data_IF_980459841570
#
_entry.id   IF_980459841570
#
_cell.length_a   1.000
_cell.length_b   1.000
_cell.length_c   1.000
_cell.angle_alpha   90.00
_cell.angle_beta   90.00
_cell.angle_gamma   90.00
#
_symmetry.space_group_name_H-M   'P 1'
#
loop_
_entity.id
_entity.type
_entity.pdbx_description
1 polymer ?
#
# COMPACT_ATOMS: atom_id res chain seq x y z
N UNK A 1 -43.93 42.12 1.46
CA UNK A 1 -43.45 43.05 1.94
C UNK A 1 -42.57 44.15 1.40
N UNK A 2 -42.47 44.71 0.74
CA UNK A 2 -41.74 45.78 0.09
C UNK A 2 -40.47 45.72 0.04
N UNK A 3 -40.43 45.80 -2.18
CA UNK A 3 -39.66 47.02 -2.12
C UNK A 3 -38.95 47.40 -2.13
N UNK A 4 -37.10 47.77 -2.42
CA UNK A 4 -37.24 49.01 -3.65
C UNK A 4 -35.86 48.90 -4.27
N UNK A 5 -35.56 48.99 -5.85
CA UNK A 5 -35.40 50.09 -6.46
C UNK A 5 -34.36 50.64 -6.31
N UNK A 6 -33.76 50.35 -7.94
CA UNK A 6 -33.09 51.28 -8.52
C UNK A 6 -32.08 52.23 -8.25
N UNK A 7 -30.85 52.55 -9.16
CA UNK A 7 -30.68 53.54 -9.47
C UNK A 7 -29.14 53.58 -10.69
N UNK A 8 -29.72 53.08 -11.67
CA UNK A 8 -28.58 53.87 -12.94
C UNK A 8 -28.32 55.06 -12.75
N UNK A 9 -26.79 55.08 -13.09
CA UNK A 9 -26.88 56.61 -14.39
C UNK A 9 -25.76 56.60 -15.09
N UNK A 10 -25.75 56.25 -16.36
CA UNK A 10 -25.30 56.95 -17.54
C UNK A 10 -24.28 57.57 -17.06
N UNK A 11 -23.04 57.52 -17.54
CA UNK A 11 -21.99 58.72 -18.17
C UNK A 11 -20.97 57.62 -19.31
N UNK A 12 -21.67 57.86 -20.42
CA UNK A 12 -20.76 58.76 -21.15
C UNK A 12 -19.17 58.68 -21.16
N UNK A 13 -18.69 59.39 -22.51
CA UNK A 13 -17.72 59.42 -23.35
C UNK A 13 -16.05 59.54 -22.72
N UNK A 14 -15.58 58.66 -23.45
CA UNK A 14 -14.18 59.49 -24.17
C UNK A 14 -13.12 58.86 -25.02
N UNK A 15 -13.40 58.81 -26.17
CA UNK A 15 -12.38 58.85 -27.34
C UNK A 15 -10.64 58.32 -26.58
N UNK A 16 -10.30 57.25 -27.14
CA UNK A 16 -9.13 57.39 -26.90
C UNK A 16 -8.51 56.56 -27.58
N UNK A 17 -7.32 56.56 -28.50
CA UNK A 17 -6.48 56.37 -29.62
C UNK A 17 -6.40 55.14 -30.07
N UNK A 18 -6.89 54.63 -31.15
CA UNK A 18 -6.06 53.19 -31.71
C UNK A 18 -5.32 52.61 -31.76
N UNK A 19 -4.79 52.07 -30.99
CA UNK A 19 -3.38 51.56 -31.26
C UNK A 19 -3.85 50.05 -31.60
N UNK A 20 -2.92 50.05 -32.85
CA UNK A 20 -2.95 48.66 -33.61
C UNK A 20 -2.25 47.87 -32.99
N UNK A 21 -1.84 46.91 -31.89
CA UNK A 21 -1.30 46.32 -31.24
C UNK A 21 -1.93 44.96 -32.14
N UNK A 22 -0.46 44.85 -33.55
CA UNK A 22 -0.65 43.20 -34.14
C UNK A 22 -1.00 42.63 -32.94
N UNK A 23 -1.85 42.00 -32.62
CA UNK A 23 -1.96 40.53 -32.08
C UNK A 23 -1.05 39.89 -32.70
N UNK A 24 0.28 39.39 -33.15
CA UNK A 24 1.19 37.97 -33.61
C UNK A 24 -0.17 36.82 -33.13
N UNK A 25 -0.83 36.41 -33.48
CA UNK A 25 -0.96 35.36 -33.62
C UNK A 25 -0.12 34.20 -33.71
N UNK A 26 0.50 33.92 -32.79
CA UNK A 26 1.10 32.83 -32.70
C UNK A 26 0.50 31.66 -32.56
N UNK A 27 0.19 30.94 -33.99
CA UNK A 27 -0.03 29.83 -34.25
C UNK A 27 0.87 28.63 -33.78
N UNK A 28 0.26 28.56 -32.58
CA UNK A 28 0.61 27.32 -31.74
C UNK A 28 0.25 26.26 -32.43
N UNK A 29 1.38 25.79 -33.36
CA UNK A 29 1.25 24.70 -34.42
C UNK A 29 0.88 23.61 -33.31
N UNK A 30 -0.41 23.28 -33.66
CA UNK A 30 -1.18 21.50 -33.11
C UNK A 30 0.25 20.62 -33.00
N UNK A 31 1.49 21.39 -33.08
CA UNK A 31 2.49 19.68 -33.08
C UNK A 31 2.03 18.72 -32.15
N UNK A 32 1.36 17.68 -33.19
CA UNK A 32 1.21 16.42 -32.47
C UNK A 32 1.35 16.04 -31.10
N UNK A 33 0.73 16.36 -30.01
CA UNK A 33 0.75 16.12 -28.90
C UNK A 33 0.67 14.23 -28.63
N UNK A 34 1.48 13.60 -29.32
CA UNK A 34 1.82 12.29 -29.61
C UNK A 34 1.00 11.78 -28.13
N UNK A 35 0.35 11.07 -27.76
CA UNK A 35 -0.39 10.38 -26.84
C UNK A 35 0.42 10.13 -25.78
N UNK A 36 0.95 10.64 -24.61
CA UNK A 36 2.24 10.09 -24.31
C UNK A 36 1.11 8.83 -23.39
N UNK A 37 1.53 7.94 -23.79
CA UNK A 37 0.58 6.02 -23.48
C UNK A 37 1.52 6.15 -21.62
N UNK A 38 1.25 6.97 -20.94
CA UNK A 38 1.59 6.58 -19.12
C UNK A 38 1.16 4.87 -18.95
N UNK A 39 2.36 4.45 -19.12
CA UNK A 39 2.06 3.22 -18.48
C UNK A 39 1.99 3.17 -16.83
N UNK A 40 1.02 2.87 -16.81
CA UNK A 40 0.27 2.43 -15.38
C UNK A 40 0.81 1.20 -14.74
N UNK A 41 0.96 1.42 -13.12
CA UNK A 41 1.67 -0.20 -12.63
C UNK A 41 2.54 0.35 -11.73
N UNK A 42 2.84 -0.67 -10.17
CA UNK A 42 3.65 -0.67 -9.33
C UNK A 42 4.79 -0.64 -10.19
N UNK A 43 6.02 0.52 -9.48
CA UNK A 43 7.68 0.49 -9.95
C UNK A 43 7.80 -0.82 -9.86
N UNK A 44 9.22 -1.11 -10.51
CA UNK A 44 10.26 -2.07 -10.48
C UNK A 44 10.63 -2.44 -8.55
N UNK A 45 11.32 -1.33 -8.08
CA UNK A 45 11.54 -1.32 -6.87
C UNK A 45 10.36 -2.08 -6.18
N UNK A 46 8.68 -1.73 -6.19
CA UNK A 46 8.10 -1.65 -5.28
C UNK A 46 7.59 -3.44 -5.76
N UNK A 47 7.96 -3.82 -7.11
CA UNK A 47 7.24 -5.37 -7.46
C UNK A 47 8.93 -5.66 -6.50
N UNK A 48 10.19 -5.98 -6.69
CA UNK A 48 11.06 -6.33 -6.10
C UNK A 48 10.78 -6.45 -4.43
N UNK A 49 10.49 -5.41 -3.39
CA UNK A 49 10.81 -5.27 -2.28
C UNK A 49 9.42 -6.35 -1.62
N UNK A 50 7.85 -6.19 -2.58
CA UNK A 50 6.92 -7.12 -2.61
C UNK A 50 7.11 -8.44 -2.32
N UNK A 51 7.78 -9.08 -3.03
CA UNK A 51 8.10 -10.28 -3.82
C UNK A 51 9.27 -11.12 -2.81
N UNK A 52 10.21 -10.01 -2.46
CA UNK A 52 11.58 -10.56 -1.63
C UNK A 52 10.70 -10.36 -0.31
N UNK A 53 10.34 -9.69 0.07
CA UNK A 53 9.31 -9.76 1.87
C UNK A 53 8.30 -10.65 1.64
N UNK A 54 7.58 -11.41 0.79
CA UNK A 54 6.51 -12.38 0.27
C UNK A 54 7.59 -13.57 0.16
N UNK A 55 8.62 -13.93 -0.03
CA UNK A 55 9.43 -15.18 0.00
C UNK A 55 10.17 -15.03 1.29
N UNK A 56 10.64 -13.80 1.96
CA UNK A 56 11.18 -14.09 3.16
C UNK A 56 9.86 -14.55 4.42
N UNK A 57 8.62 -13.73 4.17
CA UNK A 57 7.47 -14.39 5.33
C UNK A 57 7.11 -15.71 4.91
N UNK A 58 7.12 -16.33 3.37
CA UNK A 58 6.98 -17.91 2.86
C UNK A 58 8.31 -18.44 3.51
N UNK A 59 9.40 -18.23 3.26
CA UNK A 59 10.61 -19.11 3.53
C UNK A 59 10.54 -19.39 5.34
N UNK A 60 10.44 -18.29 6.39
CA UNK A 60 10.09 -18.71 7.25
C UNK A 60 9.04 -19.23 7.83
N UNK A 61 8.07 -19.33 7.21
CA UNK A 61 6.97 -19.94 8.33
C UNK A 61 6.32 -21.03 7.80
N UNK A 62 6.83 -21.54 6.22
CA UNK A 62 5.66 -22.64 5.62
C UNK A 62 6.92 -23.74 5.58
N UNK A 63 8.10 -24.08 5.47
CA UNK A 63 8.65 -25.12 4.79
C UNK A 63 8.63 -26.28 6.28
N UNK A 64 8.30 -25.76 7.28
CA UNK A 64 8.14 -26.47 8.54
C UNK A 64 7.09 -27.87 8.55
N UNK A 65 6.00 -27.60 7.96
CA UNK A 65 4.79 -28.54 8.24
C UNK A 65 4.12 -28.68 6.07
N UNK A 66 3.97 -30.32 5.88
CA UNK A 66 3.30 -30.36 5.19
C UNK A 66 2.05 -29.68 4.70
N UNK A 67 1.19 -29.37 5.19
CA UNK A 67 0.17 -28.70 5.40
C UNK A 67 0.18 -27.14 5.21
N UNK A 68 0.84 -26.71 5.36
CA UNK A 68 1.69 -25.05 5.15
C UNK A 68 2.16 -24.72 4.35
N UNK A 69 2.72 -25.93 3.29
CA UNK A 69 3.85 -25.62 1.94
C UNK A 69 2.72 -24.97 1.04
N UNK A 70 1.53 -25.59 0.61
CA UNK A 70 0.67 -25.87 0.06
C UNK A 70 0.24 -23.93 -0.12
N UNK A 71 -0.25 -23.30 1.19
CA UNK A 71 -0.64 -22.44 1.04
C UNK A 71 0.34 -21.44 1.46
N UNK A 72 1.45 -21.59 1.66
CA UNK A 72 2.96 -20.44 1.16
C UNK A 72 3.48 -20.22 -0.17
N UNK A 73 2.93 -21.60 -0.84
CA UNK A 73 3.37 -21.43 -1.98
C UNK A 73 2.56 -20.65 -3.54
N UNK A 74 1.15 -21.38 -2.88
CA UNK A 74 0.22 -20.61 -3.87
C UNK A 74 -0.25 -19.08 -3.44
N UNK A 75 0.18 -18.81 -1.90
CA UNK A 75 -0.03 -17.33 -1.59
C UNK A 75 0.95 -16.35 -2.74
N UNK A 76 2.58 -16.91 -2.49
CA UNK A 76 3.38 -16.28 -3.24
C UNK A 76 3.18 -16.20 -4.72
N UNK A 77 2.86 -17.57 -5.13
CA UNK A 77 2.17 -17.29 -6.67
C UNK A 77 1.78 -16.03 -6.95
N UNK A 78 0.28 -16.14 -6.13
CA UNK A 78 -0.67 -14.64 -6.42
C UNK A 78 -0.18 -13.43 -5.79
N UNK A 79 1.01 -13.65 -4.93
CA UNK A 79 1.38 -11.88 -4.61
C UNK A 79 2.16 -11.60 -6.06
N UNK A 80 2.85 -12.77 -6.46
CA UNK A 80 4.17 -12.20 -7.97
C UNK A 80 3.34 -12.31 -8.88
N UNK A 81 1.65 -12.48 -8.91
CA UNK A 81 0.86 -12.51 -10.48
C UNK A 81 0.46 -11.17 -10.14
N UNK A 82 -0.06 -11.20 -8.80
CA UNK A 82 -0.75 -9.25 -8.33
C UNK A 82 0.49 -8.34 -8.99
N UNK A 83 1.85 -8.51 -8.72
CA UNK A 83 2.58 -7.62 -9.02
C UNK A 83 3.28 -7.37 -10.06
N UNK A 84 2.77 -8.68 -11.21
CA UNK A 84 2.94 -8.81 -12.78
C UNK A 84 1.94 -8.64 -13.24
N UNK A 85 0.55 -9.07 -13.39
CA UNK A 85 -0.22 -9.39 -14.39
C UNK A 85 -1.20 -8.38 -14.37
N UNK A 86 -1.76 -8.49 -13.14
CA UNK A 86 -3.42 -8.26 -12.42
C UNK A 86 -3.23 -7.12 -11.64
N UNK A 87 -1.64 -6.28 -11.25
CA UNK A 87 -2.06 -4.85 -10.86
C UNK A 87 -2.89 -4.79 -9.84
N UNK A 88 -3.83 -5.43 -9.06
CA UNK A 88 -4.39 -5.58 -8.04
C UNK A 88 -4.20 -5.99 -6.32
N UNK A 89 -4.85 -4.91 -5.78
CA UNK A 89 -4.83 -4.83 -4.07
C UNK A 89 -5.88 -6.40 -4.04
N UNK A 90 -6.64 -6.83 -4.36
CA UNK A 90 -7.58 -7.76 -3.93
C UNK A 90 -6.66 -9.00 -4.39
N UNK A 91 -6.34 -9.17 -4.92
CA UNK A 91 -5.07 -10.12 -5.71
C UNK A 91 -3.63 -10.10 -4.69
N UNK A 92 -3.47 -9.11 -4.39
CA UNK A 92 -2.27 -9.17 -3.55
C UNK A 92 -2.78 -9.86 -1.92
N UNK A 93 -3.57 -9.05 -1.30
CA UNK A 93 -4.49 -9.04 -0.20
C UNK A 93 -4.61 -10.80 -0.13
N UNK A 94 -5.23 -11.60 -0.95
CA UNK A 94 -5.29 -12.96 -1.07
C UNK A 94 -3.85 -13.74 -0.90
N UNK A 95 -3.16 -13.40 -1.89
CA UNK A 95 -1.82 -14.03 -1.68
C UNK A 95 -1.02 -13.60 -0.08
N UNK A 96 -0.84 -12.70 0.10
CA UNK A 96 -0.74 -12.25 1.23
C UNK A 96 -1.45 -13.25 2.67
N UNK A 97 -2.63 -13.14 2.33
CA UNK A 97 -3.28 -13.70 3.67
C UNK A 97 -3.06 -15.37 3.46
N UNK A 98 -3.01 -15.99 2.90
CA UNK A 98 -2.66 -17.89 2.56
C UNK A 98 -1.53 -17.90 3.08
N UNK A 99 -0.37 -16.32 3.06
CA UNK A 99 1.12 -17.26 3.49
C UNK A 99 0.89 -16.54 4.74
N UNK A 100 -0.15 -16.40 5.58
CA UNK A 100 -0.56 -16.01 6.60
C UNK A 100 -1.30 -17.30 7.28
N UNK A 101 -1.68 -17.69 6.45
CA UNK A 101 -2.43 -18.80 6.63
C UNK A 101 -1.71 -20.18 7.02
N UNK A 102 -0.79 -20.14 5.80
CA UNK A 102 0.18 -21.24 6.07
C UNK A 102 1.25 -20.69 7.71
N UNK A 103 1.62 -19.68 7.77
CA UNK A 103 2.10 -19.70 9.39
C UNK A 103 1.27 -19.74 9.99
N UNK A 104 0.05 -19.86 10.70
CA UNK A 104 -1.06 -20.27 11.09
C UNK A 104 -0.90 -21.55 11.52
N UNK A 105 -0.93 -22.18 10.51
CA UNK A 105 -1.07 -23.63 10.54
C UNK A 105 0.18 -24.20 11.22
N UNK A 106 1.41 -23.62 10.26
CA UNK A 106 3.29 -24.16 11.04
C UNK A 106 3.02 -23.79 12.55
N UNK A 107 2.88 -23.01 13.20
CA UNK A 107 2.66 -22.57 14.34
C UNK A 107 1.58 -23.62 15.16
N UNK A 108 0.04 -23.42 14.49
CA UNK A 108 -0.80 -24.56 15.40
C UNK A 108 0.03 -25.88 15.39
N UNK A 109 1.24 -26.67 14.78
CA UNK A 109 1.32 -27.72 14.73
C UNK A 109 2.38 -27.69 15.62
N UNK A 110 3.13 -27.08 16.13
CA UNK A 110 4.23 -27.24 16.96
C UNK A 110 5.26 -26.56 16.19
N UNK A 111 5.40 -26.66 14.76
CA UNK A 111 7.03 -26.63 13.50
C UNK A 111 7.43 -24.74 14.11
N UNK A 112 7.11 -24.23 14.45
CA UNK A 112 7.38 -22.74 14.37
C UNK A 112 7.81 -22.41 15.77
N UNK A 113 8.65 -21.48 15.81
CA UNK A 113 9.19 -20.77 17.32
C UNK A 113 8.48 -19.38 17.25
N UNK A 114 8.07 -19.05 18.46
CA UNK A 114 7.50 -17.23 18.33
C UNK A 114 8.29 -16.72 17.62
N UNK A 115 9.08 -16.76 17.31
CA UNK A 115 10.60 -15.48 17.44
C UNK A 115 10.58 -15.30 15.96
N UNK A 116 10.71 -16.94 14.85
CA UNK A 116 10.30 -17.14 13.52
C UNK A 116 8.98 -16.65 13.10
N UNK A 117 8.11 -17.07 13.87
CA UNK A 117 6.62 -17.00 13.59
C UNK A 117 6.86 -15.23 13.39
N UNK A 118 7.29 -14.73 14.26
CA UNK A 118 6.66 -12.97 14.53
C UNK A 118 7.70 -12.34 13.25
N UNK A 119 8.71 -12.73 13.43
CA UNK A 119 9.89 -12.68 11.80
C UNK A 119 9.33 -12.34 10.61
N UNK A 120 8.46 -13.81 10.81
CA UNK A 120 7.96 -14.51 8.89
C UNK A 120 6.74 -13.73 8.60
N UNK A 121 6.15 -13.01 9.94
CA UNK A 121 4.53 -12.26 9.90
C UNK A 121 4.89 -11.22 9.27
N UNK A 122 5.87 -10.17 10.12
CA UNK A 122 6.19 -9.09 10.09
C UNK A 122 6.66 -9.05 8.58
N UNK A 123 7.38 -9.65 7.98
CA UNK A 123 7.83 -10.02 6.15
C UNK A 123 6.47 -10.04 5.70
N UNK A 124 5.39 -11.00 5.96
CA UNK A 124 4.24 -10.93 5.31
C UNK A 124 3.53 -10.08 5.19
N UNK A 125 3.52 -9.07 6.29
CA UNK A 125 2.79 -7.65 6.43
C UNK A 125 3.48 -6.85 5.71
N UNK A 126 4.85 -6.80 5.94
CA UNK A 126 5.37 -6.05 4.91
C UNK A 126 5.36 -5.54 3.70
N UNK A 127 5.21 -7.24 3.28
CA UNK A 127 5.23 -7.46 1.33
C UNK A 127 3.50 -7.30 1.14
N UNK A 128 3.05 -6.94 1.82
CA UNK A 128 1.40 -6.55 1.80
C UNK A 128 1.37 -5.16 2.04
N UNK A 129 1.72 -4.36 2.79
CA UNK A 129 1.76 -2.78 2.67
C UNK A 129 2.89 -2.34 1.70
N UNK A 130 4.08 -2.40 1.47
CA UNK A 130 4.63 -2.45 0.28
C UNK A 130 4.08 -2.29 -0.92
N UNK A 131 3.09 -3.48 -1.27
CA UNK A 131 2.81 -3.66 -2.43
C UNK A 131 1.84 -2.88 -2.80
N UNK A 132 0.88 -2.70 -2.09
CA UNK A 132 -0.45 -1.87 -1.45
C UNK A 132 0.00 -0.61 -1.94
N UNK A 133 0.68 -0.08 -1.57
CA UNK A 133 1.34 1.44 -1.77
C UNK A 133 2.09 1.36 -3.54
N UNK A 134 2.78 0.86 -3.48
CA UNK A 134 3.04 0.53 -5.09
C UNK A 134 2.00 0.28 -6.17
N UNK A 135 1.10 -0.33 -5.91
CA UNK A 135 0.12 -0.54 -6.84
C UNK A 135 -0.89 0.93 -6.92
N UNK A 136 -0.99 1.70 -5.58
CA UNK A 136 -1.69 3.11 -5.57
C UNK A 136 -0.80 3.91 -6.22
N UNK A 137 0.42 3.81 -5.84
CA UNK A 137 1.26 5.25 -6.12
C UNK A 137 1.35 4.47 -8.14
N UNK A 138 1.67 3.53 -8.59
CA UNK A 138 1.89 3.25 -10.00
C UNK A 138 0.17 3.67 -10.78
N UNK A 139 -0.95 3.33 -10.17
CA UNK A 139 -1.98 3.77 -10.74
C UNK A 139 -2.49 5.41 -10.77
N UNK A 140 -1.51 6.27 -9.49
CA UNK A 140 -1.62 7.38 -9.55
C UNK A 140 -0.84 8.45 -10.45
N UNK A 141 0.54 7.61 -10.26
CA UNK A 141 1.32 8.94 -10.81
C UNK A 141 2.27 7.66 -12.52
N UNK A 142 2.12 6.78 -12.55
CA UNK A 142 2.37 6.02 -13.54
C UNK A 142 3.56 5.24 -13.14
N UNK A 143 4.03 4.22 -14.27
CA UNK A 143 5.49 3.62 -13.52
C UNK A 143 6.77 4.45 -13.42
N UNK A 144 6.79 5.67 -14.25
CA UNK A 144 8.52 6.02 -14.54
C UNK A 144 8.41 7.64 -13.45
N UNK A 145 7.05 7.56 -12.79
CA UNK A 145 7.21 8.76 -11.91
C UNK A 145 7.17 8.77 -10.52
N UNK A 146 7.10 7.36 -10.30
CA UNK A 146 6.28 6.84 -8.53
C UNK A 146 8.04 7.59 -8.01
N UNK A 147 8.43 8.37 -6.80
CA UNK A 147 9.83 8.72 -6.44
C UNK A 147 10.13 7.74 -5.57
N UNK A 148 11.17 6.91 -5.70
CA UNK A 148 11.87 5.66 -4.96
C UNK A 148 12.45 6.30 -3.67
N UNK A 149 12.61 7.31 -3.51
CA UNK A 149 12.38 7.96 -2.29
C UNK A 149 11.27 7.93 -1.19
N UNK A 150 9.75 8.05 -1.49
CA UNK A 150 8.78 7.82 -1.18
C UNK A 150 8.81 6.26 -0.36
N UNK A 151 9.07 5.55 -1.21
CA UNK A 151 8.44 4.78 -0.99
C UNK A 151 9.66 4.15 -0.33
N UNK A 152 10.73 4.29 0.02
CA UNK A 152 11.98 3.58 0.66
C UNK A 152 11.49 4.33 1.88
N UNK A 153 10.76 5.42 2.30
CA UNK A 153 11.08 6.14 3.08
C UNK A 153 9.51 5.47 3.90
N UNK A 154 8.47 5.13 3.34
CA UNK A 154 7.41 4.24 3.53
C UNK A 154 7.68 2.98 3.64
N UNK A 155 8.69 2.20 3.30
CA UNK A 155 8.72 1.01 3.52
C UNK A 155 9.97 0.69 4.75
N UNK A 156 10.77 1.85 5.34
CA UNK A 156 11.35 1.72 6.30
C UNK A 156 10.66 2.11 7.49
N UNK A 157 9.40 3.36 7.33
CA UNK A 157 8.82 3.66 8.56
C UNK A 157 7.77 2.19 9.11
N UNK A 158 7.59 1.74 8.22
CA UNK A 158 6.84 0.57 8.43
C UNK A 158 7.70 -0.84 8.66
N UNK A 159 8.78 -0.94 8.49
CA UNK A 159 9.61 -1.58 9.10
C UNK A 159 10.07 -1.36 10.77
N UNK A 160 10.38 0.01 11.15
CA UNK A 160 9.79 0.59 12.43
C UNK A 160 9.34 -0.15 13.43
N UNK A 161 8.25 -0.02 12.35
CA UNK A 161 6.04 0.18 13.30
C UNK A 161 6.37 -1.32 13.43
N UNK A 162 6.38 -2.72 12.91
CA UNK A 162 6.42 -3.69 12.85
C UNK A 162 7.24 -4.39 13.69
N UNK A 163 8.49 -4.26 13.79
CA UNK A 163 9.80 -3.90 15.15
C UNK A 163 9.14 -4.02 16.04
N UNK A 164 8.73 -2.65 16.43
CA UNK A 164 8.26 -2.28 17.71
C UNK A 164 6.78 -3.01 17.97
N UNK A 165 6.01 -3.38 17.16
CA UNK A 165 4.58 -4.25 17.67
C UNK A 165 5.10 -5.56 18.04
N UNK A 166 6.44 -6.35 17.08
CA UNK A 166 6.80 -7.04 17.07
C UNK A 166 7.59 -7.68 18.40
N UNK A 167 8.58 -6.47 18.76
CA UNK A 167 8.93 -6.46 20.03
C UNK A 167 8.19 -6.30 21.22
N UNK A 168 6.96 -5.80 21.19
CA UNK A 168 5.94 -5.48 22.56
C UNK A 168 5.06 -6.70 22.49
N UNK A 169 4.68 -7.55 21.18
CA UNK A 169 4.06 -9.07 21.36
C UNK A 169 5.09 -9.93 21.75
N UNK A 170 6.03 -9.76 21.09
CA UNK A 170 7.09 -11.15 21.77
C UNK A 170 7.10 -10.48 23.51
N UNK A 171 7.38 -9.73 24.21
CA UNK A 171 7.84 -9.41 25.89
C UNK A 171 6.35 -9.50 26.20
N UNK A 172 5.41 -9.78 25.43
CA UNK A 172 4.01 -9.77 26.34
C UNK A 172 3.65 -11.31 26.13
N UNK A 173 4.30 -12.32 25.20
CA UNK A 173 4.26 -13.37 25.58
C UNK A 173 5.26 -14.03 26.24
N UNK A 174 6.53 -13.71 26.48
CA UNK A 174 7.08 -13.51 27.65
C UNK A 174 6.64 -13.20 29.35
N UNK A 175 6.34 -12.37 29.40
CA UNK A 175 5.80 -12.03 30.39
C UNK A 175 4.61 -12.77 30.77
N UNK A 176 3.52 -13.09 29.90
CA UNK A 176 2.58 -14.18 30.19
C UNK A 176 3.35 -15.47 30.34
N UNK A 177 4.29 -15.90 30.53
CA UNK A 177 5.42 -17.22 31.00
C UNK A 177 5.10 -18.09 29.57
N UNK A 178 5.35 -17.54 28.42
CA UNK A 178 5.33 -18.25 27.33
C UNK A 178 4.46 -19.62 26.96
N UNK A 179 3.70 -20.08 27.87
CA UNK A 179 2.33 -21.21 27.67
C UNK A 179 1.30 -20.67 27.05
N UNK A 180 0.81 -19.39 27.36
CA UNK A 180 -0.59 -19.26 27.32
C UNK A 180 -0.94 -18.35 25.75
N UNK A 181 -1.34 -18.91 25.07
CA UNK A 181 -1.62 -18.44 23.73
C UNK A 181 -2.52 -17.05 24.03
N UNK A 182 -3.59 -17.77 24.90
CA UNK A 182 -5.12 -16.78 24.63
C UNK A 182 -4.73 -15.02 25.13
N UNK A 183 -3.93 -14.43 26.31
CA UNK A 183 -3.53 -13.06 25.96
C UNK A 183 -2.77 -12.88 24.90
N UNK A 184 -2.16 -13.42 23.84
CA UNK A 184 -1.56 -13.02 22.82
C UNK A 184 -2.66 -13.00 22.04
N UNK A 185 -3.24 -13.79 21.95
CA UNK A 185 -4.55 -13.88 20.76
C UNK A 185 -5.26 -12.91 20.82
N UNK A 186 -6.24 -12.47 22.16
CA UNK A 186 -6.83 -11.32 22.93
C UNK A 186 -6.24 -10.19 22.21
N UNK A 187 -5.03 -9.84 22.66
CA UNK A 187 -4.44 -8.21 22.04
C UNK A 187 -4.27 -8.05 20.62
N UNK A 188 -4.02 -9.19 19.80
CA UNK A 188 -4.02 -9.01 18.46
C UNK A 188 -5.40 -8.88 18.14
N UNK A 189 -6.38 -9.81 18.54
CA UNK A 189 -7.91 -9.57 17.92
C UNK A 189 -8.21 -7.90 18.51
N UNK A 190 -7.80 -7.72 19.32
CA UNK A 190 -8.04 -6.35 20.40
C UNK A 190 -7.77 -5.10 18.72
N UNK A 191 -6.67 -5.61 19.03
CA UNK A 191 -5.78 -4.99 18.12
C UNK A 191 -6.24 -4.37 16.17
N UNK A 192 -6.81 -6.02 15.74
CA UNK A 192 -7.75 -5.96 14.58
C UNK A 192 -8.92 -5.15 14.69
N UNK A 193 -9.25 -5.48 15.83
CA UNK A 193 -11.17 -4.41 16.28
C UNK A 193 -10.86 -3.17 16.63
N UNK A 194 -9.90 -2.55 16.67
CA UNK A 194 -9.59 -0.84 17.00
C UNK A 194 -8.82 -1.02 15.43
N UNK A 195 -8.43 -0.99 15.24
CA UNK A 195 -8.47 -0.76 13.55
C UNK A 195 -9.22 -0.97 12.61
N UNK A 196 -10.19 -1.82 12.58
CA UNK A 196 -11.04 -1.93 11.78
C UNK A 196 -12.28 -0.58 12.25
N UNK A 197 -12.19 -0.48 13.35
CA UNK A 197 -13.59 0.70 14.18
C UNK A 197 -12.40 1.98 13.74
N UNK A 198 -11.49 2.32 13.16
CA UNK A 198 -10.44 3.17 13.23
C UNK A 198 -10.90 3.49 11.52
N UNK A 199 -11.03 2.17 10.68
CA UNK A 199 -11.07 2.39 9.37
C UNK A 199 -12.82 2.47 9.16
N UNK A 200 -13.41 2.32 9.97
CA UNK A 200 -14.69 2.93 9.78
C UNK A 200 -14.99 4.22 9.81
N UNK A 201 -14.65 4.83 10.70
CA UNK A 201 -14.95 6.36 10.85
C UNK A 201 -14.09 7.33 9.85
#
# INVERSE_FOLDING_TARGET
MSTDEATDPTTDGSNGPTATTGTARTTVTDSEREPVTVKRGPSRAAQLITVVAALLGMGLTTPFTLVSIPFGVAGLVIVALSMTVATSVRWLSVGTALILVGAVLAGAFGALSPEVALVGVSATVLAWDAGQHGIVLGEQLGRGTAPRRNLIVHVAATTVALTVVSAVGYATFVFAGGQRPAPAVSVVLLGIVFLAWLYRR
#
